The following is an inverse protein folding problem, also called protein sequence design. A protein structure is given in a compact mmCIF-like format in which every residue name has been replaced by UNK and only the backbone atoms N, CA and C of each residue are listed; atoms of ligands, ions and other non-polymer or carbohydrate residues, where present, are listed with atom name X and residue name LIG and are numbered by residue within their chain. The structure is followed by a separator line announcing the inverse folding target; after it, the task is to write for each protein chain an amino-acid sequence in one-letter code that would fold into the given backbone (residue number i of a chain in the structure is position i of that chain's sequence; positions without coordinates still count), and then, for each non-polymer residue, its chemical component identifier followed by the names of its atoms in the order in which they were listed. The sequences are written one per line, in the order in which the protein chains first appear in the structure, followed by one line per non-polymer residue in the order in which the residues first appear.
data_IF_122391387047
#
_entry.id   IF_122391387047
#
_cell.length_a   1.000
_cell.length_b   1.000
_cell.length_c   1.000
_cell.angle_alpha   90.00
_cell.angle_beta   90.00
_cell.angle_gamma   90.00
#
_symmetry.space_group_name_H-M   'P 1'
#
loop_
_entity.id
_entity.type
_entity.pdbx_description
1 polymer ?
#
# COMPACT_ATOMS: atom_id res chain seq x y z
N UNK A 1 0.43 -4.02 5.48
CA UNK A 1 -0.59 -3.95 5.60
C UNK A 1 -1.41 -3.10 6.31
N UNK A 2 -1.81 -2.22 4.87
CA UNK A 2 -3.25 -1.10 6.18
C UNK A 2 -3.95 -1.98 6.39
N UNK A 3 -4.82 -1.50 7.77
CA UNK A 3 -5.97 -2.22 8.06
C UNK A 3 -7.04 -1.04 7.83
N UNK A 4 -7.57 -1.78 6.97
CA UNK A 4 -8.99 -0.57 6.37
C UNK A 4 -10.09 -0.76 6.68
N UNK A 5 -10.73 -1.86 7.75
CA UNK A 5 -12.15 -1.86 8.47
C UNK A 5 -11.56 -2.64 9.56
N UNK A 6 -12.05 -2.78 10.84
CA UNK A 6 -12.06 -3.09 12.35
C UNK A 6 -13.52 -3.66 12.36
N UNK A 7 -13.94 -4.77 12.56
CA UNK A 7 -15.11 -5.50 13.05
C UNK A 7 -14.72 -5.64 15.05
N UNK A 8 -16.16 -5.35 15.54
CA UNK A 8 -16.22 -5.23 17.01
C UNK A 8 -16.50 -6.97 16.71
N UNK A 9 -15.57 -7.85 18.02
CA UNK A 9 -16.07 -9.05 17.74
C UNK A 9 -16.20 -9.79 19.46
N UNK A 10 -16.54 -10.54 19.54
CA UNK A 10 -17.39 -10.75 20.85
C UNK A 10 -16.25 -11.91 21.68
N UNK A 11 -16.41 -11.34 23.28
CA UNK A 11 -15.39 -11.65 24.31
C UNK A 11 -15.11 -12.94 23.95
N UNK A 12 -15.62 -14.17 23.30
CA UNK A 12 -15.40 -15.44 23.60
C UNK A 12 -14.19 -15.31 22.46
N UNK A 13 -13.99 -14.92 21.16
CA UNK A 13 -13.27 -14.74 19.93
C UNK A 13 -11.76 -13.96 20.85
N UNK A 14 -11.45 -13.63 22.05
CA UNK A 14 -10.29 -12.75 22.17
C UNK A 14 -9.14 -13.77 21.79
N UNK A 15 -9.12 -14.68 21.93
CA UNK A 15 -8.31 -15.07 21.67
C UNK A 15 -7.64 -15.73 19.99
N UNK A 16 -8.87 -15.68 19.14
CA UNK A 16 -8.63 -15.80 18.14
C UNK A 16 -7.26 -15.23 17.33
N UNK A 17 -6.75 -15.80 16.32
CA UNK A 17 -5.96 -15.14 15.43
C UNK A 17 -5.74 -13.39 14.88
N UNK A 18 -5.77 -12.76 15.19
CA UNK A 18 -5.68 -10.92 14.74
C UNK A 18 -6.20 -10.13 15.80
N UNK A 19 -7.43 -10.93 16.52
CA UNK A 19 -8.31 -10.13 17.32
C UNK A 19 -7.36 -9.22 18.05
N UNK A 20 -7.85 -8.05 18.54
CA UNK A 20 -7.24 -7.17 19.63
C UNK A 20 -7.77 -6.17 20.73
N UNK A 21 -7.52 -6.23 21.72
CA UNK A 21 -8.29 -6.21 23.00
C UNK A 21 -8.21 -4.22 22.78
N UNK A 22 -9.42 -3.77 22.67
CA UNK A 22 -9.23 -2.69 23.26
C UNK A 22 -9.91 -1.96 23.92
N UNK A 23 -9.50 -1.55 25.37
CA UNK A 23 -10.12 -0.85 26.40
C UNK A 23 -10.42 0.69 25.76
N UNK A 24 -11.88 0.85 26.66
CA UNK A 24 -12.70 1.92 26.25
C UNK A 24 -13.08 2.73 27.73
N UNK A 25 -12.45 3.87 28.05
CA UNK A 25 -13.17 4.18 28.95
C UNK A 25 -14.74 4.86 28.94
N UNK A 26 -15.51 4.31 29.47
CA UNK A 26 -17.02 4.41 29.79
C UNK A 26 -17.31 5.54 31.00
N UNK A 27 -17.46 6.82 30.38
CA UNK A 27 -18.11 7.57 31.53
C UNK A 27 -19.41 7.12 31.94
N UNK A 28 -19.40 6.91 33.46
CA UNK A 28 -21.08 6.51 34.00
C UNK A 28 -21.12 7.54 35.15
N UNK A 29 -21.78 8.78 35.04
CA UNK A 29 -22.10 9.77 36.11
C UNK A 29 -20.56 10.62 36.25
N UNK A 30 -20.28 10.21 37.73
CA UNK A 30 -18.94 10.87 38.39
C UNK A 30 -17.72 9.73 38.03
N UNK A 31 -18.15 8.51 37.44
CA UNK A 31 -16.90 7.89 37.18
C UNK A 31 -16.72 7.49 36.16
N UNK A 32 -15.76 6.41 35.49
CA UNK A 32 -15.17 6.51 34.61
C UNK A 32 -14.81 4.90 34.75
N UNK A 33 -15.51 3.88 33.81
CA UNK A 33 -15.64 2.46 33.86
C UNK A 33 -14.82 1.86 33.13
N UNK A 34 -13.52 1.12 33.36
CA UNK A 34 -12.86 0.78 31.93
C UNK A 34 -13.83 -0.44 31.44
N UNK A 35 -13.88 -0.76 30.49
CA UNK A 35 -15.06 -1.78 29.52
C UNK A 35 -13.87 -2.50 28.25
N UNK A 36 -13.35 -3.48 28.48
CA UNK A 36 -12.55 -4.19 27.42
C UNK A 36 -14.10 -4.56 25.88
N UNK A 37 -12.85 -4.23 25.11
CA UNK A 37 -13.60 -4.48 23.50
C UNK A 37 -12.64 -5.47 22.86
N UNK A 38 -12.96 -5.96 21.60
CA UNK A 38 -12.35 -7.20 20.79
C UNK A 38 -12.51 -6.46 20.07
N UNK A 39 -11.76 -6.54 18.62
CA UNK A 39 -11.66 -5.71 17.67
C UNK A 39 -11.17 -6.36 16.44
N UNK A 40 -11.55 -7.08 15.30
CA UNK A 40 -10.92 -7.61 14.97
C UNK A 40 -10.33 -6.94 13.30
N UNK A 41 -9.36 -6.79 12.77
CA UNK A 41 -8.92 -5.97 11.55
C UNK A 41 -8.95 -6.87 10.68
N UNK A 42 -9.71 -6.53 9.05
CA UNK A 42 -9.98 -7.28 8.20
C UNK A 42 -9.59 -7.01 6.83
N UNK A 43 -9.13 -7.61 5.82
CA UNK A 43 -8.93 -7.14 4.79
C UNK A 43 -9.89 -7.27 3.88
N UNK A 44 -9.85 -6.31 2.98
CA UNK A 44 -11.17 -5.82 1.86
C UNK A 44 -10.39 -5.84 0.60
N UNK A 45 -10.89 -5.98 -0.49
CA UNK A 45 -10.62 -5.97 -1.47
C UNK A 45 -10.80 -4.32 -1.67
N UNK A 46 -9.69 -4.03 -2.62
CA UNK A 46 -9.64 -2.81 -3.24
C UNK A 46 -10.34 -1.99 -3.92
N UNK A 47 -10.62 -2.89 -4.82
CA UNK A 47 -11.58 -2.74 -6.03
C UNK A 47 -13.21 -2.95 -5.64
N UNK A 48 -13.50 -4.09 -4.71
CA UNK A 48 -15.01 -4.31 -4.19
C UNK A 48 -15.03 -4.20 -2.86
N UNK A 49 -14.96 -3.10 -2.14
CA UNK A 49 -14.71 -3.05 -0.59
C UNK A 49 -15.54 -4.14 -0.02
N UNK A 50 -16.60 -4.86 -0.43
CA UNK A 50 -17.43 -5.37 0.49
C UNK A 50 -17.00 -7.10 0.34
N UNK A 51 -15.49 -7.34 -0.23
CA UNK A 51 -15.19 -7.93 -0.01
C UNK A 51 -14.41 -8.28 0.76
N UNK A 52 -14.38 -9.24 1.71
CA UNK A 52 -13.67 -9.67 2.33
C UNK A 52 -12.68 -11.09 2.73
N UNK A 53 -13.60 -12.01 2.07
CA UNK A 53 -13.62 -13.03 2.28
C UNK A 53 -11.93 -13.69 1.30
N UNK A 54 -11.15 -14.16 1.52
CA UNK A 54 -9.87 -14.90 0.56
C UNK A 54 -9.00 -14.06 -0.11
N UNK A 55 -9.04 -11.97 0.92
CA UNK A 55 -8.56 -11.32 -0.05
C UNK A 55 -6.89 -11.47 -0.12
N UNK A 56 -6.42 -11.28 -0.43
CA UNK A 56 -4.36 -11.28 -0.37
C UNK A 56 -4.21 -9.76 -1.22
N UNK A 57 -2.83 -9.55 -0.49
CA UNK A 57 -2.26 -8.18 -1.22
C UNK A 57 -1.28 -8.76 -2.40
N UNK A 58 -1.21 -8.00 -3.39
CA UNK A 58 -0.56 -8.88 -4.76
C UNK A 58 0.50 -7.62 -4.79
N UNK A 59 1.36 -8.07 -5.26
CA UNK A 59 2.47 -7.02 -5.66
C UNK A 59 2.95 -6.89 -6.74
N UNK A 60 3.13 -5.80 -7.56
CA UNK A 60 3.52 -5.83 -8.91
C UNK A 60 3.69 -4.34 -9.20
N UNK A 61 4.37 -4.51 -10.66
CA UNK A 61 5.17 -3.22 -11.22
C UNK A 61 4.59 -3.03 -12.12
N UNK A 62 4.68 -1.61 -12.86
CA UNK A 62 4.35 -1.44 -14.31
C UNK A 62 5.26 -0.22 -14.82
N UNK A 63 5.62 -0.44 -15.58
CA UNK A 63 6.21 0.68 -16.88
C UNK A 63 5.14 1.84 -16.37
N UNK A 64 5.87 3.43 -16.28
CA UNK A 64 4.59 4.42 -16.23
C UNK A 64 6.44 5.26 -16.94
N UNK A 65 5.49 6.81 -17.42
CA UNK A 65 6.11 7.58 -17.71
C UNK A 65 5.94 8.80 -16.69
N UNK A 66 7.29 9.20 -16.04
CA UNK A 66 7.36 10.06 -15.26
C UNK A 66 8.20 11.32 -15.84
N UNK A 67 8.11 12.32 -14.84
CA UNK A 67 8.57 13.76 -15.13
C UNK A 67 10.14 13.43 -14.31
N UNK A 68 11.23 13.23 -15.10
CA UNK A 68 12.90 12.96 -14.72
C UNK A 68 13.23 14.98 -14.78
N UNK A 69 13.51 15.47 -13.86
CA UNK A 69 14.60 17.03 -13.55
C UNK A 69 15.59 16.64 -14.22
N UNK A 70 16.55 17.49 -14.87
CA UNK A 70 17.42 17.06 -15.33
C UNK A 70 18.45 18.15 -15.08
N UNK A 71 20.01 19.05 -15.17
CA UNK A 71 20.98 19.44 -15.57
C UNK A 71 21.04 20.35 -16.57
N UNK A 72 20.39 21.16 -16.82
CA UNK A 72 20.83 21.38 -18.31
C UNK A 72 21.82 21.70 -19.49
N UNK A 73 23.04 22.15 -18.31
CA UNK A 73 24.21 23.10 -18.10
C UNK A 73 24.09 24.21 -18.53
N UNK A 74 23.08 25.06 -18.54
CA UNK A 74 22.66 26.35 -18.64
C UNK A 74 22.76 27.01 -17.58
N UNK A 75 22.88 28.49 -17.39
CA UNK A 75 22.68 29.20 -16.38
C UNK A 75 21.54 30.19 -16.33
N UNK A 76 20.78 30.13 -15.08
CA UNK A 76 19.84 31.57 -15.02
C UNK A 76 20.55 32.79 -15.24
N UNK A 77 19.73 34.18 -15.32
CA UNK A 77 20.34 35.08 -15.16
C UNK A 77 20.36 35.45 -13.50
N UNK A 78 20.16 35.06 -12.27
CA UNK A 78 20.16 34.99 -10.97
C UNK A 78 21.83 33.63 -11.19
N UNK A 79 22.07 33.66 -11.71
CA UNK A 79 23.59 32.99 -11.36
C UNK A 79 22.64 30.89 -10.59
N UNK A 80 21.76 30.90 -11.09
CA UNK A 80 21.53 29.32 -11.04
C UNK A 80 21.11 28.84 -11.98
N UNK A 81 21.53 27.13 -11.57
CA UNK A 81 21.86 26.28 -12.80
C UNK A 81 20.01 25.75 -13.09
N UNK A 82 20.40 25.78 -14.57
CA UNK A 82 18.80 25.93 -15.63
C UNK A 82 18.33 24.28 -15.52
N UNK A 83 17.33 23.93 -14.54
CA UNK A 83 17.07 22.36 -14.67
C UNK A 83 15.77 22.48 -15.72
N UNK A 84 16.02 21.60 -16.77
CA UNK A 84 15.12 20.85 -17.84
C UNK A 84 14.36 19.95 -16.85
N UNK A 85 12.84 19.75 -17.77
CA UNK A 85 12.02 18.56 -17.36
C UNK A 85 11.84 17.40 -19.00
N UNK A 86 12.23 15.91 -18.31
CA UNK A 86 12.00 15.34 -19.51
C UNK A 86 11.12 14.08 -19.04
N UNK A 87 10.53 13.76 -19.98
CA UNK A 87 9.62 12.15 -19.76
C UNK A 87 10.47 11.38 -19.80
N UNK A 88 10.41 10.24 -18.84
CA UNK A 88 11.68 8.76 -18.79
C UNK A 88 10.77 8.00 -18.35
N UNK A 89 10.93 6.64 -18.91
CA UNK A 89 10.03 5.19 -18.38
C UNK A 89 10.52 5.10 -17.46
N UNK A 90 10.10 4.58 -16.34
CA UNK A 90 10.06 3.93 -14.54
C UNK A 90 9.56 3.01 -14.73
N UNK A 91 10.02 2.39 -13.45
CA UNK A 91 9.38 1.54 -12.90
C UNK A 91 8.72 1.48 -11.61
N UNK A 92 7.22 1.74 -11.54
CA UNK A 92 6.31 1.84 -10.32
C UNK A 92 6.20 0.67 -10.08
N UNK A 93 6.36 0.11 -8.91
CA UNK A 93 6.04 -0.80 -7.48
C UNK A 93 4.36 -0.50 -7.39
N UNK A 94 3.92 -1.35 -7.18
CA UNK A 94 2.55 -1.18 -6.16
C UNK A 94 2.36 -2.65 -5.52
N UNK A 95 1.46 -2.40 -4.28
CA UNK A 95 0.47 -3.35 -3.55
C UNK A 95 -1.01 -2.89 -3.71
N UNK A 96 -1.64 -4.21 -3.96
CA UNK A 96 -3.19 -4.37 -4.13
C UNK A 96 -3.62 -4.74 -2.65
N UNK A 97 -4.57 -5.02 -2.43
CA UNK A 97 -5.58 -5.97 -2.19
C UNK A 97 -6.69 -6.44 -2.44
N UNK A 98 -6.77 -7.54 -3.38
CA UNK A 98 -7.89 -8.45 -4.03
C UNK A 98 -8.11 -9.43 -3.86
N UNK A 99 -9.91 -9.53 -3.45
CA UNK A 99 -10.45 -11.22 -3.65
C UNK A 99 -9.76 -11.64 -4.57
N UNK A 100 -10.94 -13.16 -4.91
CA UNK A 100 -10.10 -13.88 -6.05
C UNK A 100 -10.65 -13.54 -7.14
N UNK A 101 -12.15 -13.03 -7.16
CA UNK A 101 -12.28 -12.57 -8.88
C UNK A 101 -11.32 -11.82 -9.14
N UNK A 102 -11.14 -10.42 -8.56
CA UNK A 102 -10.24 -9.37 -9.03
C UNK A 102 -8.70 -9.67 -9.35
N UNK A 103 -8.46 -10.61 -8.56
CA UNK A 103 -6.94 -11.63 -9.06
C UNK A 103 -7.43 -12.15 -9.99
N UNK A 104 -8.43 -12.64 -10.39
CA UNK A 104 -8.38 -13.29 -11.80
C UNK A 104 -8.59 -12.49 -12.76
N UNK A 105 -9.34 -11.48 -12.83
CA UNK A 105 -9.24 -10.10 -13.64
C UNK A 105 -7.84 -9.56 -14.01
N UNK A 106 -7.23 -9.06 -12.92
CA UNK A 106 -6.00 -8.94 -13.06
C UNK A 106 -4.99 -9.83 -13.92
N UNK A 107 -5.19 -10.98 -13.71
CA UNK A 107 -4.04 -12.34 -14.01
C UNK A 107 -4.48 -12.02 -16.11
N UNK A 108 -5.96 -12.20 -16.19
CA UNK A 108 -6.49 -12.27 -17.68
C UNK A 108 -6.34 -10.66 -18.44
N UNK A 109 -6.51 -9.37 -17.95
CA UNK A 109 -5.44 -8.59 -18.29
C UNK A 109 -3.95 -8.25 -19.06
N UNK A 110 -2.96 -9.07 -17.82
CA UNK A 110 -1.74 -9.21 -18.05
C UNK A 110 -1.45 -10.42 -18.58
N UNK A 111 -2.48 -11.46 -18.89
CA UNK A 111 -1.88 -13.00 -19.90
C UNK A 111 -1.40 -12.53 -21.03
N UNK A 112 -1.80 -11.45 -22.13
CA UNK A 112 -1.02 -11.22 -23.23
C UNK A 112 0.26 -10.51 -23.77
N UNK A 113 0.89 -10.20 -21.95
CA UNK A 113 1.99 -9.49 -21.83
C UNK A 113 2.91 -10.80 -21.40
N UNK A 114 2.42 -11.11 -20.66
CA UNK A 114 3.28 -12.34 -19.33
C UNK A 114 3.18 -13.09 -20.28
N UNK A 115 2.40 -14.24 -21.75
CA UNK A 115 2.58 -14.85 -22.13
C UNK A 115 3.59 -14.84 -23.39
N UNK A 116 4.19 -13.46 -23.67
CA UNK A 116 5.68 -13.08 -24.73
C UNK A 116 6.52 -12.70 -23.61
N UNK A 117 6.50 -12.75 -22.21
CA UNK A 117 7.73 -12.27 -21.65
C UNK A 117 8.55 -13.02 -21.10
N UNK A 118 9.68 -12.85 -20.64
CA UNK A 118 10.93 -13.74 -20.30
C UNK A 118 10.86 -13.33 -18.64
N UNK A 119 10.91 -14.60 -17.26
CA UNK A 119 10.80 -14.64 -16.45
C UNK A 119 12.21 -13.94 -16.03
N UNK A 120 12.35 -12.89 -14.89
CA UNK A 120 13.00 -12.39 -14.65
C UNK A 120 13.24 -12.93 -13.15
N UNK A 121 14.18 -12.97 -12.20
CA UNK A 121 14.00 -12.29 -10.67
C UNK A 121 13.59 -11.14 -10.35
N UNK A 122 13.08 -10.54 -9.60
CA UNK A 122 12.38 -9.59 -8.58
C UNK A 122 13.66 -8.69 -8.35
N UNK A 123 13.92 -7.65 -8.69
CA UNK A 123 14.78 -6.73 -8.33
C UNK A 123 14.93 -6.80 -6.82
N UNK A 124 15.97 -7.29 -6.02
CA UNK A 124 16.48 -7.17 -4.51
C UNK A 124 16.03 -5.68 -4.14
N UNK A 125 15.26 -5.01 -3.61
CA UNK A 125 14.27 -4.38 -2.97
C UNK A 125 15.69 -3.27 -2.78
N UNK A 126 16.06 -2.43 -3.17
CA UNK A 126 17.22 -1.81 -2.75
C UNK A 126 16.60 -0.70 -1.01
N UNK A 127 17.18 -0.68 -0.15
CA UNK A 127 16.97 0.02 0.75
C UNK A 127 16.57 1.66 0.38
N UNK A 128 15.20 2.14 0.49
CA UNK A 128 15.28 3.85 -0.01
C UNK A 128 16.70 4.50 0.86
N UNK A 129 17.20 5.19 -0.25
CA UNK A 129 18.69 5.87 -0.18
C UNK A 129 18.11 6.98 0.66
N UNK A 130 17.97 6.90 2.35
CA UNK A 130 17.56 8.39 3.04
C UNK A 130 18.39 9.73 2.41
N UNK A 131 17.56 10.30 1.84
CA UNK A 131 18.84 11.35 1.55
C UNK A 131 18.86 12.27 2.90
N UNK A 132 20.23 12.34 3.15
CA UNK A 132 20.73 13.12 4.82
C UNK A 132 20.07 14.40 4.20
N UNK A 133 18.77 14.86 4.74
CA UNK A 133 19.13 16.60 4.79
C UNK A 133 20.31 17.06 5.48
N UNK A 134 21.14 17.79 4.45
CA UNK A 134 22.11 18.91 4.81
C UNK A 134 21.70 19.32 6.07
N UNK A 135 22.36 19.80 6.40
CA UNK A 135 22.38 20.51 8.23
C UNK A 135 23.17 22.04 8.21
#
# INVERSE_FOLDING_TARGET
MAVKETVQVDEAEKDQPGVQKVIANIPVGNQVVEKATYWRPVLQDDVSPHVTEGVRTIKFSSPAWVEEEYETGETNEDGTAKIGVRQVLDTQWYEIDLGEENVAALQEVLKPFTGMARKVEAPAVKPARKRRSAK
#
